data_IF_186451734346
#
_entry.id   IF_186451734346
#
_cell.length_a   1.000
_cell.length_b   1.000
_cell.length_c   1.000
_cell.angle_alpha   90.00
_cell.angle_beta   90.00
_cell.angle_gamma   90.00
#
_symmetry.space_group_name_H-M   'P 1'
#
loop_
_entity.id
_entity.type
_entity.pdbx_description
1 polymer ?
#
# COMPACT_ATOMS: atom_id res chain seq x y z
N UNK A 1 -86.97 52.88 -15.66
CA UNK A 1 -86.72 52.40 -14.54
C UNK A 1 -85.30 52.25 -14.31
N UNK A 2 -84.56 52.73 -13.50
CA UNK A 2 -83.37 52.33 -13.00
C UNK A 2 -82.80 50.35 -12.83
N UNK A 3 -81.68 50.41 -13.83
CA UNK A 3 -80.52 49.95 -12.68
C UNK A 3 -79.25 49.79 -13.88
N UNK A 4 -78.27 50.27 -13.63
CA UNK A 4 -76.69 50.13 -14.15
C UNK A 4 -76.14 48.98 -12.81
N UNK A 5 -75.19 48.59 -13.75
CA UNK A 5 -73.69 47.54 -12.90
C UNK A 5 -73.63 46.37 -14.12
N UNK A 6 -72.32 46.71 -14.72
CA UNK A 6 -71.27 45.91 -15.00
C UNK A 6 -71.14 44.68 -15.95
N UNK A 7 -70.25 44.49 -16.69
CA UNK A 7 -68.92 43.44 -17.28
C UNK A 7 -68.04 44.05 -18.02
N UNK A 8 -66.85 44.54 -18.05
CA UNK A 8 -66.00 44.15 -18.62
C UNK A 8 -65.20 44.52 -19.88
N UNK A 9 -64.38 45.60 -20.01
CA UNK A 9 -63.78 45.96 -21.62
C UNK A 9 -63.20 44.67 -22.30
N UNK A 10 -63.28 44.23 -23.64
CA UNK A 10 -62.20 43.80 -24.62
C UNK A 10 -61.12 44.04 -24.62
N UNK A 11 -60.22 43.39 -25.22
CA UNK A 11 -59.45 43.65 -26.66
C UNK A 11 -58.18 42.40 -26.78
N UNK A 12 -58.76 41.36 -27.49
CA UNK A 12 -57.22 40.57 -28.33
C UNK A 12 -56.70 41.87 -29.20
N UNK A 13 -55.69 41.66 -30.03
CA UNK A 13 -55.34 39.85 -30.52
C UNK A 13 -53.63 40.07 -31.16
N UNK A 14 -53.04 38.80 -31.66
CA UNK A 14 -52.19 39.13 -32.81
C UNK A 14 -50.60 39.08 -32.97
N UNK A 15 -50.44 38.19 -33.88
CA UNK A 15 -49.21 38.26 -34.80
C UNK A 15 -47.82 38.07 -33.63
N UNK A 16 -46.71 37.33 -34.51
CA UNK A 16 -46.28 37.11 -35.57
C UNK A 16 -44.63 36.02 -35.28
N UNK A 17 -44.30 35.21 -35.89
CA UNK A 17 -44.23 34.70 -37.22
C UNK A 17 -42.65 35.54 -37.24
N UNK A 18 -41.62 33.82 -37.15
CA UNK A 18 -40.03 34.11 -38.10
C UNK A 18 -39.77 32.97 -37.61
N UNK A 19 -39.15 31.58 -38.70
CA UNK A 19 -38.24 31.19 -39.29
C UNK A 19 -37.46 31.62 -38.65
N UNK A 20 -35.81 30.10 -38.50
CA UNK A 20 -35.36 29.58 -40.27
C UNK A 20 -34.80 28.64 -39.17
N UNK A 21 -35.19 27.51 -39.98
CA UNK A 21 -34.65 26.22 -40.45
C UNK A 21 -32.53 26.57 -40.44
N UNK A 22 -31.57 25.39 -40.33
CA UNK A 22 -31.27 24.34 -40.60
C UNK A 22 -30.10 23.53 -40.33
N UNK A 23 -30.52 22.66 -39.49
CA UNK A 23 -29.03 21.73 -40.06
C UNK A 23 -27.52 22.06 -39.35
N UNK A 24 -26.92 21.16 -38.84
CA UNK A 24 -25.51 20.56 -39.29
C UNK A 24 -24.54 21.07 -38.52
N UNK A 25 -24.03 20.08 -37.71
CA UNK A 25 -22.53 19.56 -37.45
C UNK A 25 -22.11 20.28 -36.16
N UNK A 26 -21.45 19.33 -35.14
CA UNK A 26 -20.83 18.36 -34.81
C UNK A 26 -20.56 17.58 -33.98
N UNK A 27 -20.33 16.19 -34.21
CA UNK A 27 -19.73 15.14 -33.18
C UNK A 27 -18.91 15.55 -32.61
N UNK A 28 -18.75 16.25 -31.58
CA UNK A 28 -18.05 17.06 -30.43
C UNK A 28 -17.99 17.22 -29.47
N UNK A 29 -19.05 16.10 -28.88
CA UNK A 29 -18.85 15.41 -27.05
C UNK A 29 -19.32 14.53 -26.78
N UNK A 30 -18.40 13.38 -27.58
CA UNK A 30 -17.94 12.24 -27.18
C UNK A 30 -16.29 12.58 -26.61
N UNK A 31 -15.80 13.52 -26.34
CA UNK A 31 -14.51 13.50 -25.73
C UNK A 31 -14.38 13.77 -24.44
N UNK A 32 -15.29 14.04 -23.44
CA UNK A 32 -14.92 14.99 -22.30
C UNK A 32 -15.60 13.95 -20.94
N UNK A 33 -15.07 12.25 -21.08
CA UNK A 33 -14.88 11.17 -20.04
C UNK A 33 -13.88 11.21 -19.76
N UNK A 34 -13.51 12.84 -18.56
CA UNK A 34 -12.27 13.30 -18.19
C UNK A 34 -12.04 13.73 -16.90
N UNK A 35 -12.52 13.07 -15.02
CA UNK A 35 -12.15 13.76 -14.25
C UNK A 35 -13.04 14.17 -12.92
N UNK A 36 -13.81 13.03 -13.18
CA UNK A 36 -14.90 13.26 -11.65
C UNK A 36 -13.73 12.08 -10.88
N UNK A 37 -13.44 12.93 -9.72
CA UNK A 37 -13.14 12.12 -8.43
C UNK A 37 -13.97 11.30 -8.07
N UNK A 38 -13.84 9.91 -7.96
CA UNK A 38 -14.71 9.15 -7.23
C UNK A 38 -14.86 9.19 -6.39
N UNK A 39 -16.51 9.08 -5.82
CA UNK A 39 -17.18 9.55 -4.79
C UNK A 39 -16.60 8.49 -3.25
N UNK A 40 -16.76 7.75 -3.70
CA UNK A 40 -15.93 6.37 -3.21
C UNK A 40 -14.90 5.55 -3.10
N UNK A 41 -14.21 4.72 -2.25
CA UNK A 41 -13.19 3.92 -2.59
C UNK A 41 -13.02 3.03 -3.42
N UNK A 42 -13.19 2.78 -4.74
CA UNK A 42 -13.36 1.54 -5.85
C UNK A 42 -12.29 -0.03 -4.93
N UNK A 43 -11.74 0.20 -4.34
CA UNK A 43 -10.62 -0.87 -3.74
C UNK A 43 -10.75 -0.80 -2.72
N UNK A 44 -11.08 -2.10 -2.28
CA UNK A 44 -11.36 -3.22 -0.83
C UNK A 44 -10.37 -4.15 -0.59
N UNK A 45 -9.09 -2.99 0.27
CA UNK A 45 -8.39 -4.69 0.62
C UNK A 45 -8.53 -5.43 1.96
N UNK A 46 -8.29 -6.75 2.05
CA UNK A 46 -9.10 -7.49 2.67
C UNK A 46 -8.69 -6.92 4.63
N UNK A 47 -9.69 -7.14 5.32
CA UNK A 47 -9.25 -6.58 6.86
C UNK A 47 -8.22 -7.25 7.60
N UNK A 48 -8.11 -6.43 8.38
CA UNK A 48 -6.74 -7.71 9.71
C UNK A 48 -7.69 -8.40 9.98
N UNK A 49 -6.50 -9.57 10.54
CA UNK A 49 -6.87 -10.94 11.05
C UNK A 49 -7.17 -10.31 12.59
N UNK A 50 -8.10 -10.73 13.01
CA UNK A 50 -8.52 -10.81 14.61
C UNK A 50 -7.32 -11.30 15.21
N UNK A 51 -6.79 -10.42 16.66
CA UNK A 51 -5.87 -10.91 17.24
C UNK A 51 -6.28 -11.90 17.99
N UNK A 52 -5.62 -12.34 19.05
CA UNK A 52 -6.10 -14.10 20.03
C UNK A 52 -6.65 -12.98 20.85
N UNK A 53 -6.57 -12.02 21.80
CA UNK A 53 -7.79 -11.76 22.61
C UNK A 53 -8.81 -10.79 21.93
N UNK A 54 -8.70 -10.57 20.76
CA UNK A 54 -10.01 -9.73 19.85
C UNK A 54 -10.61 -11.58 19.53
N UNK A 55 -10.36 -12.09 19.45
CA UNK A 55 -11.45 -13.74 19.42
C UNK A 55 -11.59 -13.92 20.43
N UNK A 56 -11.23 -13.85 21.41
CA UNK A 56 -11.28 -14.25 22.83
C UNK A 56 -12.69 -13.42 23.61
N UNK A 57 -11.86 -12.03 23.26
CA UNK A 57 -13.18 -10.78 23.68
C UNK A 57 -14.45 -10.74 23.35
N UNK A 58 -14.55 -11.27 21.79
CA UNK A 58 -15.51 -11.54 20.24
C UNK A 58 -16.60 -12.64 21.58
N UNK A 59 -15.79 -13.70 21.54
CA UNK A 59 -16.82 -15.17 22.28
C UNK A 59 -17.11 -14.67 24.01
N UNK A 60 -16.31 -13.62 24.36
CA UNK A 60 -16.66 -13.77 25.58
C UNK A 60 -18.02 -12.85 25.86
N UNK A 61 -18.36 -11.62 24.72
CA UNK A 61 -19.08 -10.81 24.65
C UNK A 61 -20.48 -11.38 24.32
N UNK A 62 -20.12 -12.49 23.02
CA UNK A 62 -21.35 -13.66 22.68
C UNK A 62 -21.84 -14.45 23.87
N UNK A 63 -21.13 -14.81 25.04
CA UNK A 63 -21.34 -15.38 25.99
C UNK A 63 -22.09 -14.75 27.33
N UNK A 64 -21.93 -13.48 27.60
CA UNK A 64 -22.30 -12.87 28.48
C UNK A 64 -23.68 -11.95 27.70
N UNK A 65 -23.84 -12.10 26.81
CA UNK A 65 -25.50 -11.53 25.54
C UNK A 65 -26.71 -12.76 26.13
N UNK A 66 -25.62 -13.67 25.36
CA UNK A 66 -26.72 -15.26 25.51
C UNK A 66 -26.91 -15.34 27.27
N UNK A 67 -26.41 -15.21 28.08
CA UNK A 67 -26.32 -15.27 30.05
C UNK A 67 -27.63 -14.09 30.05
N UNK A 68 -27.26 -13.14 29.58
CA UNK A 68 -28.06 -11.82 29.78
C UNK A 68 -29.69 -12.33 29.18
N UNK A 69 -29.80 -12.75 27.95
CA UNK A 69 -30.85 -12.71 27.52
C UNK A 69 -31.38 -14.07 27.90
N UNK A 70 -31.04 -15.02 28.62
CA UNK A 70 -31.61 -16.19 29.21
C UNK A 70 -32.14 -16.14 30.48
N UNK A 71 -31.75 -15.21 30.79
CA UNK A 71 -32.59 -14.40 32.55
C UNK A 71 -33.65 -14.16 32.67
N UNK A 72 -34.07 -13.77 31.07
CA UNK A 72 -35.39 -12.79 31.19
C UNK A 72 -35.56 -11.55 31.59
N UNK A 73 -35.96 -10.73 31.01
CA UNK A 73 -35.72 -8.78 31.28
C UNK A 73 -36.53 -8.46 32.53
N UNK A 74 -36.28 -8.71 33.72
CA UNK A 74 -36.76 -7.81 34.56
C UNK A 74 -36.39 -7.09 35.68
N UNK A 75 -34.91 -6.37 34.55
CA UNK A 75 -34.37 -5.02 34.87
C UNK A 75 -33.16 -4.47 33.75
N UNK A 76 -34.63 -3.87 33.15
CA UNK A 76 -35.36 -3.09 31.74
C UNK A 76 -33.63 -3.04 31.20
N UNK A 77 -33.04 -3.83 30.15
CA UNK A 77 -32.43 -3.21 29.35
C UNK A 77 -31.04 -2.61 29.70
N UNK A 78 -30.05 -3.35 30.23
CA UNK A 78 -28.90 -2.90 30.63
C UNK A 78 -27.78 -2.75 29.44
N UNK A 79 -27.44 -2.47 28.45
CA UNK A 79 -27.00 -2.35 27.89
C UNK A 79 -25.40 -2.57 28.15
N UNK A 80 -24.82 -3.32 27.77
CA UNK A 80 -22.99 -3.61 28.38
C UNK A 80 -22.84 -2.58 27.60
N UNK A 81 -21.96 -1.84 28.95
CA UNK A 81 -20.75 -1.45 28.62
C UNK A 81 -19.85 -1.90 28.48
N UNK A 82 -19.59 -1.70 27.14
CA UNK A 82 -17.90 -2.09 26.33
C UNK A 82 -16.58 -1.72 27.40
N UNK A 83 -16.62 -0.05 27.89
CA UNK A 83 -15.42 -0.73 28.48
C UNK A 83 -15.49 -0.94 30.02
N UNK A 84 -16.74 -1.51 30.98
CA UNK A 84 -16.88 -2.78 31.54
C UNK A 84 -16.80 -4.06 31.12
N UNK A 85 -17.05 -4.04 30.29
CA UNK A 85 -17.11 -5.67 29.38
C UNK A 85 -15.59 -6.24 29.10
N UNK A 86 -14.85 -4.78 28.65
CA UNK A 86 -13.16 -4.82 27.97
C UNK A 86 -12.10 -5.32 29.52
N UNK A 87 -13.10 -4.58 30.42
CA UNK A 87 -12.44 -4.87 31.96
C UNK A 87 -12.01 -6.39 32.23
N UNK A 88 -13.67 -6.70 32.56
CA UNK A 88 -13.62 -8.12 33.19
C UNK A 88 -13.12 -8.99 32.10
N UNK A 89 -13.17 -9.02 30.78
CA UNK A 89 -12.93 -9.77 30.03
C UNK A 89 -11.46 -9.99 29.61
N UNK A 90 -10.41 -9.27 30.21
CA UNK A 90 -9.43 -8.74 30.25
C UNK A 90 -9.05 -9.36 31.67
N UNK A 91 -9.48 -9.29 32.26
CA UNK A 91 -8.76 -9.81 33.85
C UNK A 91 -8.85 -11.65 33.97
N UNK A 92 -10.40 -11.73 33.28
CA UNK A 92 -10.63 -13.51 33.26
C UNK A 92 -9.76 -13.86 31.71
N UNK A 93 -9.13 -13.29 30.52
CA UNK A 93 -8.24 -13.41 29.97
C UNK A 93 -6.44 -13.93 30.41
N UNK A 94 -6.30 -12.77 31.61
CA UNK A 94 -5.31 -12.61 32.00
C UNK A 94 -4.93 -13.93 32.80
N UNK A 95 -6.37 -14.42 33.46
CA UNK A 95 -6.04 -15.85 34.31
C UNK A 95 -6.26 -17.35 33.56
N UNK A 96 -6.49 -17.12 32.33
CA UNK A 96 -6.25 -18.32 31.29
C UNK A 96 -5.47 -18.93 30.99
N UNK A 97 -5.02 -20.20 31.10
CA UNK A 97 -4.04 -21.19 31.12
C UNK A 97 -3.58 -21.03 29.80
N UNK A 98 -1.90 -21.16 29.12
CA UNK A 98 -1.51 -21.17 28.16
C UNK A 98 -2.70 -22.66 27.50
N UNK A 99 -2.93 -23.60 27.62
CA UNK A 99 -3.50 -24.38 26.88
C UNK A 99 -5.53 -23.74 26.89
N UNK A 100 -5.98 -23.43 27.41
CA UNK A 100 -7.77 -22.45 27.41
C UNK A 100 -7.18 -21.39 26.19
N UNK A 101 -5.67 -20.78 26.49
CA UNK A 101 -5.46 -19.56 25.21
C UNK A 101 -5.32 -20.45 23.90
N UNK A 102 -4.58 -21.37 24.00
CA UNK A 102 -4.27 -22.28 22.78
C UNK A 102 -5.38 -22.43 21.45
N UNK A 103 -6.79 -22.73 21.61
CA UNK A 103 -7.59 -22.71 20.24
C UNK A 103 -8.03 -21.06 20.26
N UNK A 104 -7.55 -20.22 21.15
CA UNK A 104 -7.89 -18.83 20.61
C UNK A 104 -6.45 -18.55 19.92
N UNK A 105 -5.31 -18.83 19.53
CA UNK A 105 -3.90 -18.36 19.28
C UNK A 105 -4.26 -19.69 17.90
N UNK A 106 -4.59 -20.32 17.79
CA UNK A 106 -4.83 -21.66 16.39
C UNK A 106 -5.85 -20.57 15.19
N UNK A 107 -6.72 -19.99 16.20
CA UNK A 107 -7.78 -19.64 15.50
C UNK A 107 -7.30 -18.27 14.93
N UNK A 108 -6.48 -17.74 15.58
CA UNK A 108 -6.15 -16.37 15.13
C UNK A 108 -5.07 -16.47 13.82
N UNK A 109 -3.94 -17.79 13.82
CA UNK A 109 -2.84 -17.67 13.26
C UNK A 109 -4.08 -17.98 11.65
N UNK A 110 -4.82 -19.51 11.98
CA UNK A 110 -5.56 -19.87 10.65
C UNK A 110 -6.26 -18.27 10.47
N UNK A 111 -7.08 -17.46 10.99
CA UNK A 111 -6.92 -15.98 10.19
C UNK A 111 -5.89 -15.13 9.17
N UNK A 112 -4.66 -15.01 10.18
CA UNK A 112 -3.90 -14.46 9.45
C UNK A 112 -3.44 -15.19 8.32
N UNK A 113 -3.38 -16.38 8.31
CA UNK A 113 -3.00 -17.61 6.69
C UNK A 113 -3.60 -16.99 5.61
N UNK A 114 -5.58 -17.14 5.98
CA UNK A 114 -6.56 -16.90 5.91
C UNK A 114 -6.60 -15.44 4.86
N UNK A 115 -6.08 -14.64 5.50
CA UNK A 115 -6.36 -13.06 5.59
C UNK A 115 -4.77 -13.06 4.50
N UNK A 116 -4.15 -13.54 4.46
CA UNK A 116 -2.25 -13.64 3.33
C UNK A 116 -2.79 -13.77 1.88
N UNK A 117 -3.50 -15.37 2.49
CA UNK A 117 -4.08 -16.08 0.77
C UNK A 117 -5.23 -14.79 0.03
N UNK A 118 -6.13 -14.03 0.73
CA UNK A 118 -7.32 -13.72 0.56
C UNK A 118 -6.25 -11.95 -0.45
N UNK A 119 -5.43 -11.91 0.73
CA UNK A 119 -4.53 -10.34 0.41
C UNK A 119 -3.21 -10.55 -1.08
N UNK A 120 -2.84 -11.78 -1.08
CA UNK A 120 -2.38 -12.03 -2.16
C UNK A 120 -3.46 -12.25 -3.67
N UNK A 121 -4.70 -12.90 -3.50
CA UNK A 121 -5.67 -12.68 -4.26
C UNK A 121 -6.32 -11.67 -5.11
N UNK A 122 -6.41 -10.58 -3.84
CA UNK A 122 -7.14 -9.50 -4.03
C UNK A 122 -5.83 -8.39 -4.65
N UNK A 123 -4.41 -8.61 -4.33
CA UNK A 123 -3.15 -8.16 -4.95
C UNK A 123 -3.13 -8.18 -6.65
N UNK A 124 -3.75 -9.66 -6.76
CA UNK A 124 -3.58 -9.62 -8.58
C UNK A 124 -5.03 -9.45 -8.92
N UNK A 125 -5.74 -9.05 -8.46
CA UNK A 125 -6.80 -8.48 -9.24
C UNK A 125 -7.12 -6.75 -9.04
N UNK A 126 -5.66 -6.03 -8.55
CA UNK A 126 -4.94 -4.83 -8.73
C UNK A 126 -4.76 -4.54 -10.17
N UNK A 127 -5.24 -3.55 -10.60
CA UNK A 127 -5.34 -3.09 -12.18
C UNK A 127 -4.50 -1.66 -11.71
N UNK A 128 -3.65 -1.28 -12.47
CA UNK A 128 -2.80 -0.61 -12.64
C UNK A 128 -3.77 1.34 -12.79
N UNK A 129 -4.82 0.86 -13.68
CA UNK A 129 -5.94 1.84 -13.34
C UNK A 129 -6.68 1.91 -12.35
N UNK A 130 -7.43 0.73 -11.86
CA UNK A 130 -8.39 1.04 -10.38
C UNK A 130 -6.93 1.44 -9.55
N UNK A 131 -5.66 1.49 -9.45
CA UNK A 131 -4.62 1.78 -8.15
C UNK A 131 -4.88 3.53 -8.79
N UNK A 132 -4.72 3.66 -10.04
CA UNK A 132 -4.25 5.36 -9.65
C UNK A 132 -6.12 6.11 -9.79
N UNK A 133 -7.02 5.60 -9.80
CA UNK A 133 -8.45 6.25 -9.52
C UNK A 133 -8.12 5.85 -7.69
N UNK A 134 -8.41 5.02 -7.71
CA UNK A 134 -8.01 5.19 -6.07
C UNK A 134 -7.24 5.78 -5.33
N UNK A 135 -6.40 5.86 -6.07
CA UNK A 135 -4.69 7.11 -5.60
C UNK A 135 -5.31 8.74 -5.96
N UNK A 136 -6.01 9.01 -6.82
CA UNK A 136 -7.17 10.12 -6.91
C UNK A 136 -8.14 10.66 -5.70
N UNK A 137 -8.45 9.73 -5.61
CA UNK A 137 -9.46 9.74 -4.41
C UNK A 137 -9.06 9.92 -3.29
N UNK A 138 -8.07 8.98 -2.50
CA UNK A 138 -7.20 9.67 -1.42
C UNK A 138 -6.36 11.02 -1.58
N UNK A 139 -5.74 11.66 -2.40
CA UNK A 139 -5.26 12.41 -2.22
C UNK A 139 -6.79 13.74 -2.10
N UNK A 140 -7.72 13.39 -3.14
CA UNK A 140 -9.10 14.55 -2.85
C UNK A 140 -9.12 14.35 -1.07
N UNK A 141 -9.22 12.83 -0.25
CA UNK A 141 -9.73 13.22 0.55
C UNK A 141 -8.82 13.62 1.93
N UNK A 142 -7.74 13.73 1.48
CA UNK A 142 -6.47 13.73 2.15
C UNK A 142 -6.36 15.94 2.16
N UNK A 143 -6.48 15.90 1.07
CA UNK A 143 -6.69 17.80 0.21
C UNK A 143 -8.08 18.43 1.13
N UNK A 144 -9.19 17.41 1.22
CA UNK A 144 -10.39 17.71 2.03
C UNK A 144 -10.46 17.40 3.57
N UNK A 145 -8.84 16.86 3.85
CA UNK A 145 -8.59 16.84 5.53
C UNK A 145 -9.14 15.68 5.95
N UNK A 146 -10.00 14.79 5.30
CA UNK A 146 -11.10 13.77 5.85
C UNK A 146 -10.62 12.28 6.12
N UNK A 147 -8.70 12.29 5.45
CA UNK A 147 -8.25 11.62 5.52
C UNK A 147 -6.78 11.71 5.27
N UNK A 148 -5.85 10.76 6.20
CA UNK A 148 -4.77 10.58 6.28
C UNK A 148 -3.93 9.70 5.74
N UNK A 149 -4.49 8.65 4.69
CA UNK A 149 -4.09 7.63 4.25
C UNK A 149 -3.17 7.75 2.80
N UNK A 150 -2.14 7.27 2.92
CA UNK A 150 -1.58 7.02 1.67
C UNK A 150 -1.81 6.81 0.70
N UNK A 151 -1.54 6.58 -0.53
CA UNK A 151 -1.40 6.37 -1.88
C UNK A 151 -1.00 5.27 -1.90
N UNK A 152 -1.93 4.29 -2.22
CA UNK A 152 -1.87 3.06 -2.74
C UNK A 152 -0.29 2.43 -3.44
N UNK A 153 0.64 1.70 -3.72
CA UNK A 153 2.05 1.43 -4.20
C UNK A 153 1.03 0.13 -5.35
N UNK A 154 1.66 0.24 -6.70
CA UNK A 154 1.58 -0.83 -7.13
C UNK A 154 2.66 -1.55 -7.49
N UNK A 155 2.54 -3.07 -7.13
CA UNK A 155 3.82 -4.07 -7.06
C UNK A 155 4.21 -4.49 -8.55
N UNK A 156 3.30 -4.20 -9.66
CA UNK A 156 4.16 -4.57 -11.01
C UNK A 156 4.37 -3.34 -11.61
N UNK A 157 4.42 -1.87 -11.14
CA UNK A 157 4.71 -1.14 -11.71
C UNK A 157 6.47 -1.12 -11.99
N UNK A 158 6.56 -0.77 -12.71
CA UNK A 158 8.45 -0.35 -13.17
C UNK A 158 8.77 0.50 -12.24
N UNK A 159 10.00 0.17 -11.86
CA UNK A 159 10.36 1.31 -10.41
C UNK A 159 11.35 2.41 -11.00
N UNK A 160 11.17 3.82 -11.06
CA UNK A 160 11.62 4.39 -11.25
C UNK A 160 12.74 4.26 -11.43
N UNK A 161 14.11 4.66 -11.64
CA UNK A 161 15.61 4.61 -12.27
C UNK A 161 16.54 5.14 -11.40
N UNK A 162 17.38 5.16 -10.88
CA UNK A 162 18.16 6.32 -9.90
C UNK A 162 19.30 7.27 -10.90
N UNK A 163 19.18 8.29 -10.24
CA UNK A 163 19.31 9.76 -11.53
C UNK A 163 21.07 9.51 -10.94
N UNK A 164 21.79 9.66 -12.19
CA UNK A 164 23.27 9.87 -11.86
C UNK A 164 23.81 10.24 -10.55
N UNK A 165 23.35 11.10 -10.02
CA UNK A 165 23.77 11.82 -8.44
C UNK A 165 23.53 10.83 -7.72
N UNK A 166 22.48 10.06 -7.60
CA UNK A 166 21.70 8.90 -6.80
C UNK A 166 23.01 7.56 -6.98
N UNK A 167 22.84 7.46 -7.84
CA UNK A 167 24.16 6.54 -8.40
C UNK A 167 25.56 6.66 -7.56
N UNK A 168 26.23 8.20 -7.90
CA UNK A 168 27.56 8.31 -7.39
C UNK A 168 27.12 8.11 -5.95
N UNK A 169 26.34 8.78 -4.96
CA UNK A 169 25.53 8.21 -3.88
C UNK A 169 25.86 7.24 -3.47
N UNK A 170 25.11 5.86 -3.84
CA UNK A 170 25.65 4.93 -3.85
C UNK A 170 27.17 4.56 -3.84
N UNK A 171 28.07 4.29 -4.30
CA UNK A 171 29.19 4.15 -4.94
C UNK A 171 29.90 4.92 -3.74
N UNK A 172 29.54 6.08 -3.45
CA UNK A 172 30.55 6.81 -2.16
C UNK A 172 30.12 5.61 -0.91
N UNK A 173 28.38 5.38 -0.71
CA UNK A 173 28.27 4.89 0.94
C UNK A 173 28.54 3.01 0.24
N UNK A 174 28.99 2.65 -0.96
CA UNK A 174 29.20 0.99 -1.04
C UNK A 174 30.88 0.70 -0.43
N UNK A 175 31.57 2.48 -0.65
CA UNK A 175 33.37 2.01 -0.67
C UNK A 175 33.65 2.95 0.50
N UNK A 176 33.89 2.13 1.64
CA UNK A 176 33.89 2.55 3.04
C UNK A 176 35.67 4.05 2.78
N UNK A 177 35.83 3.43 2.08
CA UNK A 177 37.03 4.77 1.91
C UNK A 177 36.61 6.00 1.21
N UNK A 178 35.63 5.78 0.13
CA UNK A 178 35.15 6.57 -0.43
C UNK A 178 34.00 7.88 0.74
N UNK A 179 33.52 6.74 1.79
CA UNK A 179 32.56 7.59 3.13
C UNK A 179 33.62 8.14 3.73
N UNK A 180 35.02 7.79 4.32
CA UNK A 180 35.57 8.76 5.17
C UNK A 180 36.08 9.82 4.36
N UNK A 181 36.44 9.51 2.90
CA UNK A 181 37.33 10.43 2.51
C UNK A 181 35.86 11.80 2.03
N UNK A 182 34.49 11.46 1.84
CA UNK A 182 33.57 12.43 1.26
C UNK A 182 32.84 13.10 2.58
N UNK A 183 32.50 12.38 3.72
CA UNK A 183 31.83 12.28 4.75
C UNK A 183 32.76 12.64 6.11
N UNK A 184 33.86 12.16 6.14
CA UNK A 184 34.73 11.83 7.50
C UNK A 184 33.75 11.44 8.36
N UNK A 185 33.65 11.76 9.65
CA UNK A 185 33.36 10.97 10.95
C UNK A 185 32.18 11.63 11.12
N UNK A 186 30.84 12.71 9.54
CA UNK A 186 29.85 12.94 9.90
C UNK A 186 28.69 12.06 9.63
N UNK A 187 27.45 11.55 10.84
CA UNK A 187 26.58 10.70 10.71
C UNK A 187 25.50 11.03 9.98
N UNK A 188 24.99 12.46 9.89
CA UNK A 188 23.99 12.99 9.65
C UNK A 188 23.84 12.99 8.36
N UNK A 189 22.67 12.24 8.23
CA UNK A 189 22.57 12.32 6.37
C UNK A 189 22.32 13.45 5.51
N UNK A 190 21.59 14.37 6.35
CA UNK A 190 21.21 15.72 5.65
C UNK A 190 22.84 16.75 5.07
N UNK A 191 23.97 16.57 6.57
CA UNK A 191 25.25 16.97 6.44
C UNK A 191 25.99 16.35 5.60
N UNK A 192 26.10 15.01 5.33
CA UNK A 192 26.47 13.88 4.09
C UNK A 192 25.92 14.87 2.57
N UNK A 193 24.88 14.78 2.83
CA UNK A 193 24.26 15.44 1.73
C UNK A 193 24.67 16.57 0.81
N UNK A 194 24.79 17.50 2.02
CA UNK A 194 25.91 18.51 1.29
C UNK A 194 27.12 18.04 0.98
N UNK A 195 27.96 17.56 1.43
CA UNK A 195 28.77 17.10 1.36
C UNK A 195 29.47 16.29 -0.28
N UNK A 196 28.36 15.28 -0.48
CA UNK A 196 28.50 14.66 -1.54
C UNK A 196 28.03 15.84 -2.39
N UNK A 197 27.23 16.79 -2.30
CA UNK A 197 26.51 17.30 -3.80
C UNK A 197 28.07 18.19 -4.08
N UNK A 198 28.57 18.77 -2.45
CA UNK A 198 29.91 19.80 -3.34
C UNK A 198 31.06 19.22 -3.77
N UNK A 199 31.40 17.69 -3.80
CA UNK A 199 32.10 16.80 -4.05
C UNK A 199 31.78 16.52 -5.56
N UNK A 200 30.92 16.32 -5.77
CA UNK A 200 29.58 15.99 -7.32
C UNK A 200 30.10 17.27 -8.01
N UNK A 201 30.09 18.34 -7.62
CA UNK A 201 29.98 19.81 -8.44
C UNK A 201 32.21 20.00 -8.87
N UNK A 202 32.57 19.68 -7.78
CA UNK A 202 33.70 19.61 -8.31
C UNK A 202 34.60 18.73 -9.22
N UNK A 203 33.73 17.61 -9.22
CA UNK A 203 34.36 16.28 -10.20
C UNK A 203 34.21 17.26 -11.71
N UNK A 204 35.06 16.35 -12.57
CA UNK A 204 34.87 16.56 -14.31
C UNK A 204 33.98 15.68 -14.54
N UNK A 205 33.95 15.85 -16.17
CA UNK A 205 33.15 15.83 -17.12
C UNK A 205 33.08 14.36 -16.68
N UNK A 206 34.56 13.89 -17.27
CA UNK A 206 34.73 12.55 -17.97
C UNK A 206 34.72 11.53 -16.24
N UNK A 207 34.96 12.10 -15.05
CA UNK A 207 34.56 11.62 -13.89
C UNK A 207 32.95 11.32 -13.53
N UNK A 208 32.25 12.07 -14.27
CA UNK A 208 30.58 12.51 -13.99
C UNK A 208 30.33 11.70 -15.51
N UNK A 209 30.54 11.00 -16.35
CA UNK A 209 30.59 10.34 -17.52
C UNK A 209 29.57 9.10 -17.49
N UNK A 210 30.93 8.20 -16.35
CA UNK A 210 29.94 6.58 -16.29
C UNK A 210 28.75 6.62 -15.60
N UNK A 211 28.65 7.42 -14.43
CA UNK A 211 27.19 7.86 -13.60
C UNK A 211 26.11 8.39 -14.75
N UNK A 212 26.64 9.33 -15.47
CA UNK A 212 25.92 9.93 -16.67
C UNK A 212 25.18 8.77 -17.52
N UNK A 213 26.27 8.42 -18.30
CA UNK A 213 25.39 7.13 -19.12
C UNK A 213 24.83 5.83 -18.57
N UNK A 214 25.34 5.74 -17.19
CA UNK A 214 24.67 4.32 -17.27
C UNK A 214 23.59 5.21 -16.43
N UNK A 215 22.55 6.01 -15.98
CA UNK A 215 21.70 6.93 -15.77
C UNK A 215 20.70 6.90 -16.79
N UNK A 216 21.44 7.65 -18.03
CA UNK A 216 21.07 7.47 -19.02
C UNK A 216 20.31 5.59 -19.46
N UNK A 217 20.99 5.14 -19.43
CA UNK A 217 20.70 3.43 -19.86
C UNK A 217 19.35 3.14 -19.35
N UNK A 218 19.22 3.43 -17.79
CA UNK A 218 18.22 2.86 -16.96
C UNK A 218 17.45 3.42 -17.05
N UNK A 219 17.67 4.87 -17.82
CA UNK A 219 16.32 5.66 -17.95
C UNK A 219 15.58 4.76 -19.14
N UNK A 220 16.35 4.98 -19.92
CA UNK A 220 15.56 4.16 -21.07
C UNK A 220 15.35 2.73 -21.18
N UNK A 221 15.90 1.94 -20.41
CA UNK A 221 15.29 0.72 -19.94
C UNK A 221 13.78 0.84 -19.02
N UNK A 222 14.00 1.75 -18.24
CA UNK A 222 13.11 2.27 -17.35
C UNK A 222 11.81 2.85 -18.10
N UNK A 223 11.90 3.04 -19.43
CA UNK A 223 11.04 4.04 -20.41
C UNK A 223 10.21 2.66 -21.20
N UNK A 224 11.31 1.64 -21.45
CA UNK A 224 10.63 0.73 -21.98
C UNK A 224 9.78 -0.28 -21.39
N UNK A 225 10.36 -0.57 -20.27
CA UNK A 225 9.84 -1.39 -19.21
C UNK A 225 8.22 -0.45 -19.16
N UNK A 226 7.96 0.89 -18.68
CA UNK A 226 6.84 1.62 -18.16
C UNK A 226 5.73 1.44 -19.71
N UNK A 227 6.74 1.43 -21.04
CA UNK A 227 5.65 1.34 -21.90
C UNK A 227 4.95 -0.01 -21.94
N UNK A 228 5.77 -1.04 -21.63
CA UNK A 228 5.06 -2.46 -21.37
C UNK A 228 4.09 -2.60 -20.75
N UNK A 229 4.01 -2.35 -19.44
CA UNK A 229 3.68 -2.14 -18.19
C UNK A 229 2.29 -1.04 -18.84
N UNK A 230 2.07 -0.02 -19.52
CA UNK A 230 0.85 1.04 -20.07
C UNK A 230 0.28 -0.02 -21.15
N UNK A 231 1.04 -0.65 -21.74
CA UNK A 231 0.88 -1.46 -22.81
C UNK A 231 -0.29 -3.30 -22.33
N UNK A 232 0.27 -3.25 -21.13
CA UNK A 232 -0.66 -4.49 -20.36
C UNK A 232 0.07 -5.82 -20.62
N UNK A 233 1.17 -5.70 -21.01
CA UNK A 233 2.14 -6.73 -21.21
C UNK A 233 2.71 -7.14 -19.52
N UNK A 234 2.02 -8.07 -19.24
CA UNK A 234 2.45 -8.07 -17.33
C UNK A 234 3.76 -8.98 -17.44
N UNK A 235 4.92 -9.00 -17.52
CA UNK A 235 6.01 -9.96 -17.32
C UNK A 235 7.59 -9.57 -17.60
N UNK A 236 7.76 -8.26 -17.46
CA UNK A 236 9.10 -7.76 -17.24
C UNK A 236 9.33 -7.39 -15.52
N UNK A 237 10.35 -7.91 -14.97
CA UNK A 237 10.87 -8.13 -13.88
C UNK A 237 11.98 -6.74 -14.07
N UNK A 238 11.75 -5.80 -13.92
CA UNK A 238 13.54 -5.09 -13.88
C UNK A 238 14.36 -5.41 -12.93
N UNK A 239 15.41 -6.05 -13.07
CA UNK A 239 15.98 -6.14 -12.16
C UNK A 239 17.18 -5.03 -12.14
N UNK A 240 16.77 -4.39 -11.14
CA UNK A 240 17.51 -3.45 -11.14
C UNK A 240 18.75 -3.70 -10.22
N UNK A 241 19.70 -3.67 -11.10
CA UNK A 241 21.22 -4.23 -10.70
C UNK A 241 21.40 -3.49 -9.30
N UNK A 242 21.13 -3.52 -8.06
CA UNK A 242 21.79 -3.59 -6.78
C UNK A 242 23.31 -3.50 -6.71
N UNK A 243 23.66 -3.81 -7.80
CA UNK A 243 25.59 -5.16 -7.05
C UNK A 243 26.29 -3.97 -7.88
N UNK A 244 27.34 -3.81 -7.19
CA UNK A 244 28.87 -2.85 -7.54
C UNK A 244 29.59 -3.39 -8.50
N UNK A 245 29.04 -4.44 -9.40
CA UNK A 245 29.65 -4.54 -10.61
C UNK A 245 30.34 -3.81 -11.58
N UNK A 246 31.90 -3.21 -11.49
CA UNK A 246 33.09 -2.61 -11.84
C UNK A 246 32.67 -1.44 -12.07
N UNK A 247 32.93 -0.26 -11.59
CA UNK A 247 33.94 0.87 -11.39
C UNK A 247 35.66 0.58 -11.57
N UNK A 248 36.23 -0.44 -12.45
CA UNK A 248 37.38 0.12 -12.67
C UNK A 248 38.24 0.93 -13.57
N UNK A 249 38.86 1.80 -13.04
CA UNK A 249 39.58 2.81 -14.15
C UNK A 249 39.74 1.95 -15.54
N UNK A 250 40.05 3.06 -16.46
CA UNK A 250 40.56 2.33 -17.52
C UNK A 250 42.11 2.18 -17.64
N UNK A 251 42.92 0.95 -17.77
CA UNK A 251 44.45 1.33 -17.55
C UNK A 251 45.12 0.90 -18.99
N UNK A 252 45.47 1.71 -19.61
CA UNK A 252 46.09 1.69 -20.82
C UNK A 252 47.13 0.33 -21.13
N UNK A 253 47.01 -0.16 -22.32
CA UNK A 253 47.71 -1.24 -23.22
C UNK A 253 48.72 -1.76 -22.28
N UNK A 254 48.38 -2.91 -22.95
CA UNK A 254 49.74 -4.37 -23.48
C UNK A 254 49.05 -5.34 -24.94
N UNK A 255 49.88 -4.95 -25.73
CA UNK A 255 49.81 -5.74 -27.04
C UNK A 255 50.37 -7.13 -26.82
N UNK A 256 49.94 -8.13 -27.38
CA UNK A 256 50.58 -9.52 -28.29
C UNK A 256 51.18 -10.50 -27.27
N UNK A 257 50.80 -11.53 -27.39
CA UNK A 257 50.88 -12.48 -27.76
C UNK A 257 49.87 -13.67 -27.53
N UNK A 258 49.37 -14.35 -28.77
CA UNK A 258 49.96 -15.44 -29.32
C UNK A 258 49.97 -16.66 -28.53
N UNK A 259 48.99 -17.28 -28.98
CA UNK A 259 49.04 -18.86 -28.59
C UNK A 259 47.96 -19.70 -29.02
N UNK A 260 48.23 -21.00 -30.05
CA UNK A 260 47.06 -21.38 -30.63
C UNK A 260 46.99 -22.97 -30.32
N UNK A 261 45.74 -23.27 -30.65
CA UNK A 261 44.95 -24.45 -30.98
C UNK A 261 45.45 -25.29 -29.83
N UNK A 262 44.70 -26.70 -29.45
CA UNK A 262 44.52 -27.85 -29.52
C UNK A 262 43.30 -28.33 -28.36
N UNK A 263 42.19 -28.42 -28.67
CA UNK A 263 41.59 -29.98 -30.19
C UNK A 263 42.21 -31.57 -29.08
N UNK A 264 41.60 -31.95 -28.12
CA UNK A 264 41.16 -32.93 -28.13
C UNK A 264 39.92 -33.79 -27.24
N UNK A 265 39.16 -34.58 -28.31
CA UNK A 265 38.60 -35.49 -27.93
C UNK A 265 38.50 -36.94 -26.98
N UNK A 266 37.77 -37.32 -26.24
CA UNK A 266 37.04 -38.25 -26.30
C UNK A 266 36.45 -38.87 -24.98
N UNK A 267 35.09 -39.13 -25.50
CA UNK A 267 34.49 -40.81 -24.66
C UNK A 267 34.37 -40.77 -23.34
N UNK A 268 33.08 -41.40 -23.09
CA UNK A 268 32.01 -42.76 -23.04
C UNK A 268 31.84 -43.21 -22.43
N UNK A 269 30.19 -43.75 -22.02
CA UNK A 269 30.19 -44.76 -21.35
C UNK A 269 30.24 -45.04 -19.53
N UNK A 270 28.97 -44.86 -19.19
CA UNK A 270 29.41 -45.56 -17.56
C UNK A 270 27.87 -45.74 -16.76
N UNK A 271 26.68 -46.43 -17.23
CA UNK A 271 25.77 -46.97 -16.75
C UNK A 271 25.96 -47.55 -15.70
N UNK A 272 24.46 -46.87 -14.72
CA UNK A 272 24.05 -47.81 -13.91
C UNK A 272 23.37 -46.91 -12.50
N UNK A 273 22.32 -47.72 -12.24
CA UNK A 273 21.82 -47.89 -10.72
C UNK A 273 20.89 -46.46 -10.27
N UNK A 274 19.62 -46.82 -11.41
CA UNK A 274 18.19 -46.23 -9.82
C UNK A 274 18.03 -47.11 -8.64
N UNK A 275 18.42 -46.59 -7.37
CA UNK A 275 17.29 -46.92 -5.92
C UNK A 275 16.80 -46.28 -5.67
N UNK A 276 15.64 -46.50 -5.07
CA UNK A 276 14.43 -45.83 -4.75
C UNK A 276 14.46 -45.95 -2.66
N UNK A 277 14.04 -44.29 -2.26
CA UNK A 277 14.29 -44.71 -1.04
C UNK A 277 14.48 -45.39 0.07
N UNK A 278 14.31 -44.41 1.58
CA UNK A 278 13.72 -43.77 1.87
C UNK A 278 14.42 -41.97 2.72
N UNK A 279 13.30 -41.40 2.71
CA UNK A 279 13.36 -40.08 3.34
C UNK A 279 13.94 -40.79 5.13
N UNK A 280 14.46 -39.21 5.68
CA UNK A 280 13.77 -39.39 7.08
C UNK A 280 13.32 -37.18 7.06
N UNK A 281 12.92 -36.87 8.14
CA UNK A 281 12.85 -36.01 9.20
C UNK A 281 13.03 -35.16 9.31
N UNK A 282 11.68 -33.99 8.57
CA UNK A 282 11.77 -32.69 9.56
C UNK A 282 12.55 -32.56 10.47
N UNK A 283 13.50 -31.40 10.41
CA UNK A 283 13.85 -31.00 11.78
C UNK A 283 13.12 -29.39 11.54
N UNK A 284 12.10 -29.65 12.43
CA UNK A 284 10.93 -27.76 13.35
C UNK A 284 12.43 -27.48 13.45
N UNK A 285 12.91 -25.92 12.80
CA UNK A 285 13.40 -25.10 13.47
C UNK A 285 12.41 -24.30 14.39
N UNK A 286 12.26 -24.68 15.78
CA UNK A 286 11.60 -23.89 16.42
C UNK A 286 12.26 -22.44 16.44
N UNK A 287 11.41 -21.51 15.71
CA UNK A 287 11.52 -19.96 16.06
C UNK A 287 10.84 -19.73 17.10
N UNK A 288 11.13 -20.00 18.76
CA UNK A 288 10.64 -19.55 19.70
C UNK A 288 10.58 -17.72 20.07
N UNK A 289 9.53 -17.39 18.83
CA UNK A 289 9.15 -16.15 19.33
C UNK A 289 8.30 -15.67 20.14
N UNK A 290 9.02 -15.54 21.33
CA UNK A 290 8.56 -15.43 22.70
C UNK A 290 7.71 -14.20 23.06
N UNK A 291 6.42 -13.77 21.98
CA UNK A 291 5.82 -12.29 22.16
C UNK A 291 5.28 -12.41 23.61
N UNK A 292 5.45 -11.09 24.49
CA UNK A 292 4.97 -10.82 25.51
C UNK A 292 4.05 -9.93 24.99
N UNK A 293 3.64 -9.45 23.64
CA UNK A 293 2.54 -8.97 23.29
C UNK A 293 1.13 -8.95 23.61
N UNK A 294 0.30 -10.30 24.38
CA UNK A 294 -0.72 -10.64 24.04
C UNK A 294 -1.24 -9.77 25.79
N UNK A 295 -0.52 -10.06 26.48
CA UNK A 295 -1.14 -9.56 27.47
C UNK A 295 -0.42 -7.62 27.79
N UNK A 296 0.01 -7.36 27.08
CA UNK A 296 -0.19 -6.07 26.84
C UNK A 296 -1.17 -4.89 25.77
N UNK A 297 -1.39 -6.17 24.85
CA UNK A 297 -2.84 -5.72 23.90
C UNK A 297 -3.77 -5.30 24.89
N UNK A 298 -4.16 -6.57 25.83
CA UNK A 298 -5.59 -6.31 26.52
C UNK A 298 -5.58 -5.19 27.54
N UNK A 299 -4.16 -4.94 28.01
CA UNK A 299 -4.10 -3.52 28.76
C UNK A 299 -3.94 -2.61 28.06
N UNK A 300 -3.33 -2.67 26.90
CA UNK A 300 -3.18 -1.24 25.75
C UNK A 300 -4.51 -0.76 25.03
N UNK A 301 -5.53 -1.69 25.36
CA UNK A 301 -6.89 -1.65 24.30
C UNK A 301 -7.79 -1.29 25.66
N UNK A 302 -7.62 -1.70 26.71
CA UNK A 302 -8.32 -1.30 27.88
C UNK A 302 -8.29 0.05 28.46
N UNK A 303 -7.02 0.42 28.46
CA UNK A 303 -6.15 2.12 28.32
C UNK A 303 -6.76 2.96 26.96
N UNK A 304 -6.42 2.62 25.74
CA UNK A 304 -7.07 3.25 24.87
C UNK A 304 -9.12 3.50 24.98
N UNK A 305 -9.58 2.43 25.66
CA UNK A 305 -10.86 3.09 25.83
C UNK A 305 -11.38 4.14 26.82
N UNK A 306 -10.61 3.86 27.68
CA UNK A 306 -10.64 5.05 28.57
C UNK A 306 -10.10 6.20 28.14
N UNK A 307 -9.37 6.74 27.50
CA UNK A 307 -8.67 8.16 26.73
C UNK A 307 -10.08 8.44 25.74
N UNK A 308 -10.80 7.56 24.91
CA UNK A 308 -11.87 8.14 24.37
C UNK A 308 -13.17 9.34 24.70
N UNK A 309 -12.73 10.57 24.25
CA UNK A 309 -13.16 11.63 25.29
C UNK A 309 -15.29 11.17 24.68
N UNK A 310 -15.92 10.95 25.83
CA UNK A 310 -17.70 11.41 25.96
C UNK A 310 -18.22 12.02 24.75
N UNK A 311 -18.52 11.78 23.71
CA UNK A 311 -19.04 13.07 23.05
C UNK A 311 -20.39 13.36 24.02
N UNK A 312 -20.29 14.59 24.71
CA UNK A 312 -20.99 15.07 25.55
C UNK A 312 -22.40 16.05 24.31
N UNK A 313 -23.17 15.29 23.69
CA UNK A 313 -24.51 15.66 23.04
C UNK A 313 -24.81 16.82 24.05
N UNK A 314 -24.44 17.75 23.38
CA UNK A 314 -25.36 18.85 24.08
C UNK A 314 -26.68 18.92 23.24
N UNK A 315 -27.82 19.11 24.31
CA UNK A 315 -29.29 19.11 24.02
C UNK A 315 -29.76 20.28 23.26
N UNK A 316 -29.93 20.38 22.05
CA UNK A 316 -30.70 20.97 20.83
C UNK A 316 -31.88 21.79 21.84
N UNK A 317 -31.81 23.06 22.02
CA UNK A 317 -33.04 23.72 22.80
C UNK A 317 -33.96 24.23 21.39
N UNK A 318 -35.00 23.56 21.73
CA UNK A 318 -35.90 24.40 20.68
C UNK A 318 -36.58 25.72 21.15
N UNK A 319 -36.04 26.43 20.61
CA UNK A 319 -36.73 27.93 20.10
C UNK A 319 -38.27 27.34 19.79
N UNK A 320 -39.14 27.54 20.54
CA UNK A 320 -40.43 28.07 20.24
C UNK A 320 -40.51 29.32 19.65
N UNK A 321 -41.51 29.45 18.92
CA UNK A 321 -41.78 31.03 18.20
C UNK A 321 -42.48 31.77 19.11
#
# INVERSE_FOLDING_TARGET
>A
MRSRAQREPSTSPSVRGSSVEQEGLTDEQAGAAGGRTPARSELRPPKLAPSTWQLYFTDWIQRHQQRTSALGDEDGGRKLNVAQAAKEAGAEYASLTPEQKEPFKRRSQAAKEARERELAAWQKTLTPDAIKRENAFRAAQRKAGKSRKGNIKDPNAPKKPLSAYFMFLQHIRSDSRLVEDVFGSEKETTAQSVLAAKKWRSMTDDERKPFLAQAEKEKLDYEAARRMYEEGTVGFETTISFGNDFIAPPSLLSSNAGFSVSGTSVDSLGQAGIMVAPTPALTSGSNSDSEPESEGEARVFAQQQQQRPQQVKTPKKHLRA
#
